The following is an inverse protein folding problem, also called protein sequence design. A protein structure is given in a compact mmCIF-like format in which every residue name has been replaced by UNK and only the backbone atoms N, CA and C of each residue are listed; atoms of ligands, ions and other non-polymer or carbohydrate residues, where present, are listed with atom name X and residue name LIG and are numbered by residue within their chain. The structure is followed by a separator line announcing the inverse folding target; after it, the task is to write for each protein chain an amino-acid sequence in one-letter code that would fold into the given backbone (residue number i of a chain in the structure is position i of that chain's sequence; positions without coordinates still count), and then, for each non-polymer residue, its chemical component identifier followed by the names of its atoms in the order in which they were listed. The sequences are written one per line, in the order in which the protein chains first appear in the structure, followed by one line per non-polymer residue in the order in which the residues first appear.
data_IF_749134680591
#
_entry.id   IF_749134680591
#
_cell.length_a   1.000
_cell.length_b   1.000
_cell.length_c   1.000
_cell.angle_alpha   90.00
_cell.angle_beta   90.00
_cell.angle_gamma   90.00
#
_symmetry.space_group_name_H-M   'P 1'
#
loop_
_entity.id
_entity.type
_entity.pdbx_description
1 polymer ?
#
# COMPACT_ATOMS: atom_id res chain seq x y z
N UNK A 1 -0.44 -20.81 -13.92
CA UNK A 1 -1.07 -21.45 -12.65
C UNK A 1 -1.26 -20.12 -12.18
N UNK A 2 -2.87 -19.96 -11.75
CA UNK A 2 -2.89 -18.78 -10.77
C UNK A 2 -2.62 -18.79 -9.57
N UNK A 3 -1.61 -17.85 -8.97
CA UNK A 3 -1.35 -17.81 -7.43
C UNK A 3 -2.43 -16.74 -7.25
N UNK A 4 -2.94 -16.81 -5.80
CA UNK A 4 -3.88 -16.34 -4.95
C UNK A 4 -3.08 -15.86 -3.34
N UNK A 5 -3.10 -15.03 -3.10
CA UNK A 5 -2.36 -14.69 -1.78
C UNK A 5 -3.50 -13.94 -1.08
N UNK A 6 -4.18 -14.41 0.58
CA UNK A 6 -5.26 -14.03 1.29
C UNK A 6 -4.33 -13.11 2.35
N UNK A 7 -4.37 -12.74 2.40
CA UNK A 7 -4.12 -11.44 4.13
C UNK A 7 -5.38 -11.63 4.84
N UNK A 8 -5.40 -12.20 6.24
CA UNK A 8 -5.97 -11.37 7.36
C UNK A 8 -5.98 -9.53 7.44
N UNK A 9 -7.54 -8.70 7.33
CA UNK A 9 -7.45 -7.48 7.60
C UNK A 9 -6.96 -7.75 9.42
N UNK A 10 -6.11 -6.73 9.80
CA UNK A 10 -5.53 -6.52 11.05
C UNK A 10 -6.98 -5.40 11.27
N UNK A 11 -6.84 -5.42 12.61
CA UNK A 11 -8.35 -4.42 13.10
C UNK A 11 -7.60 -3.06 13.65
N UNK A 12 -5.97 -2.78 13.23
CA UNK A 12 -5.04 -1.73 13.10
C UNK A 12 -5.97 -0.68 12.70
N UNK A 13 -5.28 0.93 12.62
CA UNK A 13 -5.53 1.98 12.31
C UNK A 13 -5.66 2.19 10.89
N UNK A 14 -4.03 1.42 10.32
CA UNK A 14 -3.82 1.49 9.00
C UNK A 14 -4.85 0.88 7.98
N UNK A 15 -4.71 -0.18 8.72
CA UNK A 15 -6.25 -1.05 8.07
C UNK A 15 -7.27 -0.73 7.84
N UNK A 16 -7.67 0.00 8.71
CA UNK A 16 -8.99 0.80 8.47
C UNK A 16 -9.22 1.73 7.65
N UNK A 17 -8.08 2.66 7.53
CA UNK A 17 -7.48 3.40 7.05
C UNK A 17 -7.73 3.62 5.21
N UNK A 18 -7.42 2.38 4.92
CA UNK A 18 -6.49 1.43 3.73
C UNK A 18 -7.41 1.11 3.02
N UNK A 19 -8.36 0.31 3.96
CA UNK A 19 -9.65 -0.27 3.35
C UNK A 19 -10.78 1.09 2.45
N UNK A 20 -10.59 2.42 3.70
CA UNK A 20 -11.76 3.40 3.07
C UNK A 20 -11.37 3.97 2.37
N UNK A 21 -9.95 4.13 1.87
CA UNK A 21 -9.47 4.18 0.70
C UNK A 21 -9.43 3.32 -0.28
N UNK A 22 -9.71 2.49 -0.82
CA UNK A 22 -10.13 1.97 -1.59
C UNK A 22 -10.94 1.82 -2.72
N UNK A 23 -10.22 1.81 -3.82
CA UNK A 23 -10.65 2.86 -4.92
C UNK A 23 -11.33 1.66 -6.14
N UNK A 24 -12.69 1.82 -6.55
CA UNK A 24 -13.37 1.13 -7.51
C UNK A 24 -13.52 1.30 -8.53
N UNK A 25 -12.37 0.61 -9.58
CA UNK A 25 -11.90 0.74 -10.90
C UNK A 25 -12.62 -0.12 -11.92
N UNK A 26 -13.08 0.55 -13.23
CA UNK A 26 -14.00 -0.42 -14.45
C UNK A 26 -12.67 -0.89 -14.96
N UNK A 27 -12.02 -2.30 -14.78
CA UNK A 27 -11.04 -2.80 -15.63
C UNK A 27 -11.21 -4.26 -16.90
N UNK A 28 -11.10 -4.23 -17.61
CA UNK A 28 -11.44 -5.19 -18.57
C UNK A 28 -12.86 -5.13 -18.30
N UNK A 29 -13.55 -4.44 -18.64
CA UNK A 29 -15.33 -4.44 -18.50
C UNK A 29 -15.87 -4.94 -16.97
N UNK A 30 -15.21 -4.79 -16.15
CA UNK A 30 -15.32 -5.48 -14.81
C UNK A 30 -15.32 -4.36 -13.90
N UNK A 31 -16.04 -4.15 -12.58
CA UNK A 31 -15.75 -3.31 -11.63
C UNK A 31 -14.99 -3.80 -10.71
N UNK A 32 -13.94 -3.47 -10.46
CA UNK A 32 -12.83 -4.14 -9.05
C UNK A 32 -12.04 -3.33 -8.41
N UNK A 33 -11.73 -3.61 -7.28
CA UNK A 33 -11.46 -2.66 -6.19
C UNK A 33 -10.00 -2.86 -5.58
N UNK A 34 -9.21 -2.25 -6.31
CA UNK A 34 -8.37 -2.04 -5.61
C UNK A 34 -8.04 -0.85 -4.71
N UNK A 35 -6.26 -1.73 -3.90
CA UNK A 35 -5.81 -0.35 -2.91
C UNK A 35 -5.42 0.94 -3.55
N UNK A 36 -5.16 1.87 -2.67
CA UNK A 36 -4.82 3.33 -3.55
C UNK A 36 -3.09 3.14 -3.68
N UNK A 37 -2.65 4.07 -4.30
CA UNK A 37 -0.85 3.87 -4.76
C UNK A 37 -0.33 3.90 -3.79
N UNK A 38 -0.91 4.98 -2.69
CA UNK A 38 -0.52 5.11 -1.41
C UNK A 38 -0.26 4.23 -0.72
N UNK A 39 -0.98 3.76 -0.18
CA UNK A 39 -1.18 2.16 0.77
C UNK A 39 -0.68 1.02 0.09
N UNK A 40 -0.17 0.91 -1.73
CA UNK A 40 0.65 -0.34 -2.07
C UNK A 40 1.95 0.64 -1.81
N UNK A 41 2.65 1.61 -2.00
CA UNK A 41 3.78 1.62 -1.52
C UNK A 41 3.84 1.28 0.24
N UNK A 42 2.97 2.30 0.79
CA UNK A 42 3.24 1.98 2.45
C UNK A 42 3.09 0.12 2.66
N UNK A 43 2.37 -0.74 2.27
CA UNK A 43 2.53 -2.12 2.51
C UNK A 43 4.08 -3.03 1.97
N UNK A 44 4.27 -2.28 0.97
CA UNK A 44 5.74 -2.40 0.56
C UNK A 44 6.63 -2.25 1.67
N UNK A 45 6.82 -1.03 1.94
CA UNK A 45 7.44 -0.76 2.99
C UNK A 45 7.23 -0.99 4.31
N UNK A 46 6.52 -1.59 4.74
CA UNK A 46 6.03 -2.76 5.97
C UNK A 46 6.49 -4.14 5.59
N UNK A 47 6.22 -4.54 4.09
CA UNK A 47 7.14 -5.87 4.32
C UNK A 47 8.72 -6.07 4.24
N UNK A 48 9.12 -4.82 3.78
CA UNK A 48 10.27 -5.20 3.52
C UNK A 48 10.99 -4.43 4.96
N UNK A 49 10.82 -4.42 5.65
CA UNK A 49 10.93 -3.92 7.20
C UNK A 49 10.83 -5.06 7.66
N UNK A 50 9.59 -5.99 7.81
CA UNK A 50 9.51 -7.44 8.15
C UNK A 50 10.64 -8.29 7.73
N UNK A 51 10.94 -8.70 5.98
CA UNK A 51 11.59 -9.47 5.76
C UNK A 51 12.68 -8.98 5.37
N UNK A 52 13.35 -7.80 5.15
CA UNK A 52 14.60 -7.69 4.48
C UNK A 52 14.34 -7.80 3.15
N UNK A 53 13.34 -7.74 2.13
CA UNK A 53 13.43 -8.88 0.56
C UNK A 53 13.66 -7.45 -0.45
N UNK A 54 14.23 -7.01 -0.82
CA UNK A 54 14.97 -5.91 -1.59
C UNK A 54 13.90 -5.27 -2.55
N UNK A 55 13.22 -6.64 -2.90
CA UNK A 55 12.30 -6.48 -4.05
C UNK A 55 11.32 -5.88 -3.77
N UNK A 56 10.60 -5.46 -2.01
CA UNK A 56 9.21 -4.84 -1.70
C UNK A 56 9.78 -2.92 -1.79
N UNK A 57 11.26 -2.96 -1.41
CA UNK A 57 11.34 -1.81 -1.29
C UNK A 57 11.96 -0.83 -2.85
N UNK A 58 12.10 -1.83 -3.87
CA UNK A 58 12.20 -1.84 -5.48
C UNK A 58 10.86 -1.19 -5.49
N UNK A 59 9.96 -2.21 -5.38
CA UNK A 59 8.59 -2.42 -6.09
C UNK A 59 7.68 -0.79 -5.29
N UNK A 60 8.26 -0.47 -4.26
CA UNK A 60 7.43 0.56 -3.69
C UNK A 60 8.40 1.68 -4.20
N UNK A 61 9.02 2.04 -4.70
CA UNK A 61 10.10 2.88 -5.00
C UNK A 61 9.91 3.12 -6.33
N UNK A 62 8.89 2.38 -7.57
CA UNK A 62 8.73 2.05 -8.73
C UNK A 62 7.73 3.08 -8.79
N UNK A 63 6.71 1.94 -8.25
CA UNK A 63 4.91 2.88 -8.08
C UNK A 63 5.21 4.09 -7.72
N UNK A 64 5.74 4.46 -6.52
CA UNK A 64 6.14 5.80 -6.27
C UNK A 64 6.98 6.38 -7.22
N UNK A 65 7.81 6.62 -7.94
CA UNK A 65 8.69 7.55 -9.34
C UNK A 65 7.07 7.20 -10.07
N UNK A 66 6.51 6.43 -10.92
CA UNK A 66 6.01 6.39 -12.03
C UNK A 66 4.63 7.23 -11.59
N UNK A 67 3.71 6.94 -9.77
CA UNK A 67 2.60 8.01 -9.43
C UNK A 67 3.19 9.51 -9.08
N UNK A 68 4.05 10.08 -9.07
CA UNK A 68 4.80 10.77 -8.34
C UNK A 68 3.86 12.46 -8.43
N UNK A 69 2.89 12.30 -9.54
CA UNK A 69 2.35 13.61 -9.49
C UNK A 69 0.70 13.29 -9.20
N UNK A 70 0.77 12.05 -8.88
CA UNK A 70 -0.98 11.55 -8.72
C UNK A 70 -1.17 10.94 -7.08
N UNK A 71 0.05 11.30 -5.85
CA UNK A 71 0.05 10.98 -5.10
C UNK A 71 -0.59 11.67 -4.24
N UNK A 72 -1.12 11.43 -3.34
CA UNK A 72 -1.09 11.98 -1.78
C UNK A 72 -0.53 12.19 -1.40
N UNK A 73 0.91 13.18 -1.00
CA UNK A 73 1.66 12.85 -0.33
C UNK A 73 1.62 13.84 1.08
N UNK A 74 0.44 14.05 1.40
CA UNK A 74 0.49 14.17 2.89
C UNK A 74 -0.09 12.93 3.76
N UNK A 75 -1.14 12.16 2.84
CA UNK A 75 -1.38 11.07 3.85
C UNK A 75 -0.53 9.80 4.06
N UNK A 76 0.69 9.70 2.46
CA UNK A 76 1.42 9.15 2.18
C UNK A 76 2.97 9.36 3.83
N UNK A 77 3.41 10.56 3.36
CA UNK A 77 4.11 10.91 4.81
C UNK A 77 3.45 10.74 6.13
N UNK A 78 2.79 10.97 6.22
CA UNK A 78 1.65 11.14 7.53
C UNK A 78 1.61 9.33 7.93
N UNK A 79 1.54 8.59 7.13
CA UNK A 79 1.54 7.17 7.39
C UNK A 79 3.04 6.78 7.85
N UNK A 80 4.04 7.14 6.39
CA UNK A 80 5.36 6.68 7.53
C UNK A 80 5.65 7.10 8.63
N UNK A 81 5.69 8.26 8.99
CA UNK A 81 5.47 8.55 9.96
C UNK A 81 5.24 7.79 11.21
N UNK A 82 3.75 7.68 10.90
CA UNK A 82 2.66 6.96 12.25
C UNK A 82 3.48 5.30 12.43
N UNK A 83 4.04 5.07 10.87
CA UNK A 83 4.32 3.53 11.10
C UNK A 83 5.74 3.78 11.55
N UNK A 84 6.27 4.05 11.27
CA UNK A 84 7.76 4.52 11.76
C UNK A 84 7.87 4.70 13.53
N UNK A 85 6.75 5.58 13.73
CA UNK A 85 6.81 5.92 15.26
C UNK A 85 6.21 4.86 16.13
N UNK A 86 5.20 4.21 15.48
CA UNK A 86 4.67 2.90 16.69
C UNK A 86 5.46 2.00 16.62
N UNK A 87 6.29 1.98 16.43
CA UNK A 87 7.83 0.46 16.13
C UNK A 87 8.81 0.88 16.85
N UNK A 88 9.27 1.92 17.66
CA UNK A 88 10.12 1.94 18.92
C UNK A 88 9.79 2.19 20.15
#
# INVERSE_FOLDING_TARGET
MLKLDFFLLKNDEFDKSRFQRRKTLNIFGQKMTFASLEDTILIKLLWYKDTKIEKHLIDAAFVYQIQKANLDKSYLLGWVENITLKTF
#
